data_IF_351378183940
#
_entry.id   IF_351378183940
#
_cell.length_a   1.000
_cell.length_b   1.000
_cell.length_c   1.000
_cell.angle_alpha   90.00
_cell.angle_beta   90.00
_cell.angle_gamma   90.00
#
_symmetry.space_group_name_H-M   'P 1'
#
loop_
_entity.id
_entity.type
_entity.pdbx_description
1 polymer ?
#
# COMPACT_ATOMS: atom_id res chain seq x y z
N UNK A 1 20.59 6.38 -17.22
CA UNK A 1 22.12 5.80 -17.15
C UNK A 1 23.57 7.02 -17.48
N UNK A 2 24.32 6.85 -17.08
CA UNK A 2 25.81 7.71 -17.16
C UNK A 2 26.67 7.11 -18.35
N UNK A 3 27.05 7.94 -19.08
CA UNK A 3 27.48 7.33 -20.37
C UNK A 3 28.95 6.27 -19.79
N UNK A 4 29.70 7.09 -19.22
CA UNK A 4 30.82 6.33 -18.07
C UNK A 4 30.78 5.01 -18.20
N UNK A 5 29.34 4.91 -16.93
CA UNK A 5 29.16 2.93 -16.68
C UNK A 5 28.82 2.19 -17.59
N UNK A 6 28.57 3.20 -19.01
CA UNK A 6 27.87 2.40 -20.06
C UNK A 6 29.12 1.66 -20.99
N UNK A 7 30.08 2.01 -20.49
CA UNK A 7 31.55 2.17 -21.45
C UNK A 7 32.16 0.97 -20.52
N UNK A 8 31.77 1.09 -19.15
CA UNK A 8 32.52 0.12 -18.31
C UNK A 8 31.42 -1.47 -18.74
N UNK A 9 30.04 -1.29 -18.89
CA UNK A 9 29.21 -2.50 -19.15
C UNK A 9 29.94 -3.12 -20.25
N UNK A 10 30.24 -2.20 -21.24
CA UNK A 10 30.86 -2.86 -22.48
C UNK A 10 31.22 -3.65 -22.43
N UNK A 11 32.59 -2.92 -21.54
CA UNK A 11 33.59 -3.99 -21.20
C UNK A 11 33.72 -5.03 -20.39
N UNK A 12 32.83 -5.20 -19.47
CA UNK A 12 32.13 -6.22 -19.00
C UNK A 12 31.33 -7.20 -19.46
N UNK A 13 30.85 -6.78 -20.86
CA UNK A 13 29.75 -7.73 -21.56
C UNK A 13 30.75 -8.79 -22.36
N UNK A 14 32.33 -7.78 -22.95
CA UNK A 14 33.26 -8.64 -23.92
C UNK A 14 33.79 -9.77 -22.82
N UNK A 15 33.74 -10.02 -21.87
CA UNK A 15 34.16 -10.75 -20.71
C UNK A 15 33.72 -12.47 -20.58
N UNK A 16 32.50 -12.15 -21.15
CA UNK A 16 31.15 -13.04 -21.51
C UNK A 16 31.75 -13.99 -22.73
N UNK A 17 31.16 -14.80 -22.53
CA UNK A 17 31.51 -16.07 -23.67
C UNK A 17 29.93 -16.06 -23.98
N UNK A 18 28.67 -16.64 -23.96
CA UNK A 18 27.57 -16.53 -24.46
C UNK A 18 26.70 -16.09 -23.29
N UNK A 19 25.15 -15.21 -24.31
CA UNK A 19 23.57 -15.44 -23.94
C UNK A 19 23.38 -16.78 -23.58
N UNK A 20 23.01 -17.09 -22.10
CA UNK A 20 22.79 -18.34 -22.05
C UNK A 20 21.11 -18.35 -21.39
N UNK A 21 20.68 -17.08 -21.43
CA UNK A 21 18.97 -16.64 -21.65
C UNK A 21 18.62 -15.42 -21.60
N UNK A 22 17.36 -15.44 -22.23
CA UNK A 22 16.86 -13.71 -22.73
C UNK A 22 15.40 -13.75 -22.80
N UNK A 23 15.05 -13.22 -22.29
CA UNK A 23 13.43 -13.04 -21.70
C UNK A 23 12.90 -11.59 -21.45
N UNK A 24 11.80 -11.20 -21.71
CA UNK A 24 11.14 -9.79 -21.20
C UNK A 24 10.67 -10.43 -19.23
N UNK A 25 10.84 -9.93 -18.39
CA UNK A 25 10.08 -9.99 -17.32
C UNK A 25 9.53 -9.06 -17.28
N UNK A 26 9.23 -7.93 -17.66
CA UNK A 26 8.57 -6.76 -17.72
C UNK A 26 7.99 -5.82 -18.80
N UNK A 27 6.99 -5.45 -19.39
CA UNK A 27 6.92 -4.54 -20.06
C UNK A 27 8.08 -3.97 -21.20
N UNK A 28 9.21 -3.61 -19.99
CA UNK A 28 10.00 -2.60 -20.38
C UNK A 28 11.50 -3.42 -19.93
N UNK A 29 11.54 -4.48 -19.39
CA UNK A 29 12.95 -5.19 -18.49
C UNK A 29 13.15 -6.23 -19.68
N UNK A 30 14.54 -6.46 -19.51
CA UNK A 30 14.94 -7.34 -20.84
C UNK A 30 15.65 -8.76 -19.43
N UNK A 31 15.59 -9.64 -19.45
CA UNK A 31 16.38 -10.09 -18.26
C UNK A 31 17.32 -11.08 -19.07
N UNK A 32 18.98 -10.48 -19.60
CA UNK A 32 19.69 -11.06 -20.13
C UNK A 32 21.26 -12.31 -19.05
N UNK A 33 20.66 -13.07 -19.62
CA UNK A 33 21.74 -13.98 -18.35
C UNK A 33 23.23 -14.29 -18.96
N UNK A 34 24.33 -13.89 -19.18
CA UNK A 34 25.30 -13.82 -19.85
C UNK A 34 26.65 -15.14 -18.64
N UNK A 35 26.83 -15.70 -19.27
CA UNK A 35 27.52 -16.81 -18.46
C UNK A 35 26.36 -17.42 -17.55
N UNK A 36 26.85 -17.36 -16.38
CA UNK A 36 26.18 -17.39 -15.01
C UNK A 36 25.73 -16.24 -14.53
N UNK A 37 26.25 -15.01 -14.62
CA UNK A 37 25.39 -13.92 -14.16
C UNK A 37 24.24 -12.97 -14.68
N UNK A 38 23.27 -13.06 -14.31
CA UNK A 38 22.04 -12.25 -14.93
C UNK A 38 21.96 -10.93 -14.72
N UNK A 39 21.66 -10.38 -15.79
CA UNK A 39 21.49 -8.73 -16.06
C UNK A 39 20.08 -8.15 -16.44
N UNK A 40 19.51 -7.48 -16.15
CA UNK A 40 18.17 -6.80 -16.42
C UNK A 40 18.75 -5.48 -16.77
N UNK A 41 18.21 -5.12 -18.05
CA UNK A 41 17.94 -4.19 -18.90
C UNK A 41 16.60 -3.23 -18.91
N UNK A 42 16.38 -2.18 -17.55
CA UNK A 42 15.27 -1.71 -18.28
C UNK A 42 15.11 -0.08 -18.87
N UNK A 43 14.36 -0.72 -20.21
CA UNK A 43 14.22 0.26 -21.11
C UNK A 43 13.29 1.50 -20.68
N UNK A 44 13.35 1.69 -19.38
CA UNK A 44 11.60 2.80 -18.93
C UNK A 44 12.17 4.08 -19.24
N UNK A 45 11.38 4.85 -20.00
CA UNK A 45 11.31 6.20 -21.02
C UNK A 45 11.78 6.89 -20.37
N UNK A 46 11.41 7.35 -18.78
CA UNK A 46 12.21 8.23 -17.57
C UNK A 46 13.29 7.96 -17.24
N UNK A 47 14.00 6.52 -16.75
CA UNK A 47 15.16 6.69 -16.01
C UNK A 47 15.51 5.12 -16.46
N UNK A 48 16.31 5.09 -17.65
CA UNK A 48 16.80 3.71 -18.14
C UNK A 48 17.91 3.32 -17.39
N UNK A 49 17.95 2.26 -17.04
CA UNK A 49 19.21 1.32 -16.81
C UNK A 49 19.63 -0.09 -16.99
N UNK A 50 21.02 -0.31 -16.44
CA UNK A 50 21.32 -1.82 -16.49
C UNK A 50 21.66 -2.33 -14.82
N UNK A 51 21.00 -2.98 -14.91
CA UNK A 51 21.15 -3.88 -12.77
C UNK A 51 21.42 -5.37 -13.06
N UNK A 52 22.05 -5.62 -12.02
CA UNK A 52 22.71 -7.06 -12.11
C UNK A 52 21.61 -7.54 -10.31
N UNK A 53 21.13 -8.72 -10.61
CA UNK A 53 21.05 -9.58 -9.14
C UNK A 53 20.85 -11.14 -9.46
N UNK A 54 21.36 -11.71 -8.13
CA UNK A 54 21.09 -13.44 -7.97
C UNK A 54 19.57 -13.69 -8.66
N UNK A 55 18.81 -13.46 -7.70
CA UNK A 55 17.61 -13.81 -8.12
C UNK A 55 16.57 -13.73 -9.57
N UNK A 56 15.95 -14.43 -9.60
CA UNK A 56 15.41 -14.92 -10.69
C UNK A 56 13.86 -13.76 -10.48
N UNK A 57 13.51 -13.00 -11.65
CA UNK A 57 12.19 -12.21 -11.58
C UNK A 57 11.30 -12.98 -11.78
N UNK A 58 10.33 -12.76 -11.64
CA UNK A 58 9.06 -13.25 -11.95
C UNK A 58 8.68 -13.03 -13.50
N UNK A 59 8.69 -13.92 -14.10
CA UNK A 59 8.69 -14.23 -15.98
C UNK A 59 6.69 -14.09 -15.99
N UNK A 60 6.43 -12.88 -16.46
CA UNK A 60 5.37 -12.97 -17.26
C UNK A 60 5.39 -13.39 -18.32
N UNK A 61 4.65 -14.45 -18.93
CA UNK A 61 5.10 -14.86 -20.27
C UNK A 61 4.49 -14.01 -21.40
N UNK A 62 5.95 -13.62 -22.30
CA UNK A 62 5.13 -12.78 -23.53
C UNK A 62 5.86 -13.64 -24.76
N UNK A 63 4.77 -13.39 -25.91
CA UNK A 63 4.73 -14.02 -27.61
C UNK A 63 4.65 -12.93 -28.38
N UNK A 64 5.31 -11.61 -27.88
CA UNK A 64 5.00 -10.66 -29.13
C UNK A 64 6.26 -10.67 -30.25
N UNK A 65 6.35 -10.05 -31.13
CA UNK A 65 6.97 -10.87 -32.06
C UNK A 65 8.36 -10.46 -31.69
N UNK A 66 8.95 -9.92 -30.81
CA UNK A 66 10.42 -9.05 -30.24
C UNK A 66 11.01 -10.31 -29.38
N UNK A 67 9.75 -10.90 -28.51
CA UNK A 67 9.80 -12.04 -27.65
C UNK A 67 10.24 -13.87 -28.42
N UNK A 68 9.78 -13.61 -29.63
CA UNK A 68 10.22 -14.60 -30.94
C UNK A 68 11.89 -14.80 -31.32
N UNK A 69 11.62 -12.95 -31.95
CA UNK A 69 12.66 -12.96 -32.20
C UNK A 69 14.19 -13.05 -31.11
N UNK A 70 14.04 -12.65 -30.08
CA UNK A 70 15.21 -12.23 -29.16
C UNK A 70 15.58 -14.25 -28.97
N UNK A 71 14.44 -15.33 -28.60
CA UNK A 71 14.62 -16.55 -28.38
C UNK A 71 15.11 -17.08 -29.60
N UNK A 72 14.88 -16.75 -30.75
CA UNK A 72 15.37 -17.50 -32.11
C UNK A 72 16.88 -16.89 -32.40
N UNK A 73 17.26 -15.29 -32.18
CA UNK A 73 18.58 -15.22 -32.64
C UNK A 73 19.55 -14.81 -31.74
N UNK A 74 19.40 -14.91 -30.41
CA UNK A 74 19.85 -13.95 -29.42
C UNK A 74 20.26 -15.40 -28.34
N UNK A 75 19.10 -16.11 -27.98
CA UNK A 75 19.08 -17.59 -26.69
C UNK A 75 20.39 -17.99 -27.42
N UNK A 76 21.39 -18.27 -26.25
CA UNK A 76 22.44 -19.32 -26.86
C UNK A 76 23.10 -18.95 -27.84
N UNK A 77 23.09 -17.65 -28.28
CA UNK A 77 24.17 -17.14 -29.03
C UNK A 77 25.59 -17.00 -28.47
N UNK A 78 26.66 -16.65 -28.91
CA UNK A 78 27.69 -16.68 -28.50
C UNK A 78 28.60 -15.17 -28.61
N UNK A 79 28.85 -14.74 -27.56
CA UNK A 79 29.12 -13.27 -27.91
C UNK A 79 31.07 -13.14 -28.73
N UNK A 80 30.28 -12.41 -29.38
CA UNK A 80 31.95 -11.61 -30.20
C UNK A 80 32.07 -10.63 -29.68
N UNK A 81 31.64 -9.42 -29.67
CA UNK A 81 31.90 -7.85 -28.54
C UNK A 81 31.16 -7.49 -28.52
N UNK A 82 31.02 -6.77 -28.17
CA UNK A 82 30.21 -5.40 -26.70
C UNK A 82 30.58 -4.00 -26.45
N UNK A 83 30.57 -2.95 -27.54
CA UNK A 83 30.99 -1.79 -27.53
C UNK A 83 29.90 -0.58 -27.64
N UNK A 84 30.53 0.57 -27.40
CA UNK A 84 29.13 1.59 -27.38
C UNK A 84 29.08 2.51 -28.96
N UNK A 85 28.50 3.57 -29.22
CA UNK A 85 27.99 3.73 -30.26
C UNK A 85 28.65 5.46 -30.36
N UNK A 86 30.17 5.42 -30.38
CA UNK A 86 30.79 6.62 -29.76
C UNK A 86 30.36 7.06 -28.68
N UNK A 87 29.59 7.91 -28.80
CA UNK A 87 29.49 9.08 -27.45
C UNK A 87 27.63 8.94 -27.44
N UNK A 88 27.09 8.28 -28.20
CA UNK A 88 25.83 7.87 -27.77
C UNK A 88 25.53 6.73 -26.80
N UNK A 89 24.45 6.56 -26.11
CA UNK A 89 24.17 5.88 -24.98
C UNK A 89 23.54 4.50 -25.05
N UNK A 90 23.90 3.90 -26.20
CA UNK A 90 23.67 3.11 -27.08
C UNK A 90 24.52 1.79 -27.25
N UNK A 91 24.30 0.86 -26.59
CA UNK A 91 25.49 -0.86 -26.56
C UNK A 91 24.61 -1.06 -27.70
N UNK A 92 26.01 -1.47 -28.36
CA UNK A 92 25.99 -2.90 -29.62
C UNK A 92 26.66 -3.92 -28.85
N UNK A 93 25.66 -5.40 -28.67
CA UNK A 93 26.28 -6.62 -28.53
C UNK A 93 25.97 -7.40 -29.92
N UNK A 94 27.30 -7.80 -30.27
CA UNK A 94 27.29 -8.63 -31.26
C UNK A 94 27.47 -10.16 -31.32
N UNK A 95 26.58 -10.68 -31.52
CA UNK A 95 26.53 -12.38 -31.20
C UNK A 95 26.43 -13.08 -32.44
N UNK A 96 27.13 -14.70 -32.61
CA UNK A 96 26.52 -15.41 -33.17
C UNK A 96 25.83 -16.65 -32.94
N UNK A 97 25.09 -17.09 -33.74
CA UNK A 97 24.47 -18.07 -33.44
C UNK A 97 24.88 -19.08 -34.43
N UNK A 98 25.46 -20.23 -33.79
CA UNK A 98 26.00 -21.15 -34.82
C UNK A 98 24.85 -22.30 -34.66
N UNK A 99 24.51 -22.31 -36.07
CA UNK A 99 23.68 -23.65 -36.68
C UNK A 99 24.78 -24.91 -36.95
N UNK A 100 23.89 -25.72 -37.46
CA UNK A 100 24.72 -26.85 -37.83
C UNK A 100 25.39 -26.74 -39.31
N UNK A 101 25.02 -25.85 -39.87
CA UNK A 101 25.25 -25.65 -41.73
C UNK A 101 25.64 -23.92 -41.38
N UNK A 102 25.17 -22.96 -40.61
CA UNK A 102 25.70 -21.71 -40.83
C UNK A 102 25.69 -21.06 -39.56
N UNK A 103 26.28 -20.24 -39.55
CA UNK A 103 26.87 -18.81 -38.65
C UNK A 103 26.36 -17.96 -38.92
N UNK A 104 25.13 -17.53 -37.72
CA UNK A 104 24.31 -16.27 -38.06
C UNK A 104 25.02 -15.05 -37.53
N UNK A 105 25.74 -13.94 -37.64
CA UNK A 105 25.83 -13.09 -37.03
C UNK A 105 24.78 -12.31 -36.64
N UNK A 106 24.04 -11.37 -35.37
CA UNK A 106 23.01 -11.24 -34.83
C UNK A 106 23.36 -9.69 -33.82
N UNK A 107 23.31 -8.25 -34.54
CA UNK A 107 23.21 -7.25 -33.51
C UNK A 107 22.30 -6.58 -32.55
N UNK A 108 22.39 -7.28 -31.11
CA UNK A 108 21.81 -6.56 -30.56
C UNK A 108 21.99 -5.11 -30.02
N UNK A 109 21.30 -4.35 -30.45
CA UNK A 109 21.16 -2.83 -29.81
C UNK A 109 20.49 -2.29 -28.87
N UNK A 110 21.11 -1.79 -27.88
CA UNK A 110 20.27 -1.63 -26.71
C UNK A 110 20.46 0.00 -26.73
N UNK A 111 19.41 0.67 -26.87
CA UNK A 111 19.49 2.33 -26.77
C UNK A 111 18.68 2.80 -25.86
N UNK A 112 19.88 3.30 -24.22
CA UNK A 112 19.47 3.93 -23.17
C UNK A 112 19.13 5.09 -23.24
N UNK A 113 18.61 5.82 -24.32
CA UNK A 113 18.40 7.37 -24.64
C UNK A 113 16.71 7.57 -23.88
N UNK A 114 17.10 8.84 -22.89
CA UNK A 114 16.11 9.07 -22.40
C UNK A 114 14.88 9.31 -23.01
N UNK A 115 13.87 9.33 -23.19
CA UNK A 115 12.62 9.24 -24.01
C UNK A 115 12.59 8.20 -25.11
N UNK A 116 13.77 8.36 -25.74
CA UNK A 116 13.67 7.43 -27.03
C UNK A 116 14.32 6.08 -26.60
N UNK A 117 14.23 4.85 -24.93
CA UNK A 117 14.81 3.77 -25.15
C UNK A 117 14.35 2.58 -26.01
N UNK A 118 14.99 1.65 -25.90
CA UNK A 118 14.41 0.64 -27.55
C UNK A 118 15.77 -0.31 -27.08
N UNK A 119 15.10 -1.67 -27.35
CA UNK A 119 15.74 -2.98 -28.02
C UNK A 119 15.91 -2.83 -29.25
N UNK A 120 16.72 -3.52 -30.42
CA UNK A 120 16.76 -3.73 -31.69
C UNK A 120 17.28 -5.03 -32.00
N UNK A 121 16.63 -5.96 -32.85
CA UNK A 121 17.82 -7.02 -33.02
C UNK A 121 18.00 -6.83 -34.55
N UNK A 122 19.14 -6.88 -34.72
CA UNK A 122 19.55 -6.40 -36.56
C UNK A 122 20.25 -7.02 -36.83
N UNK A 123 20.05 -8.01 -38.03
CA UNK A 123 20.73 -9.22 -38.86
C UNK A 123 21.04 -8.99 -40.84
N UNK A 124 22.25 -8.70 -41.42
CA UNK A 124 22.58 -8.60 -42.60
C UNK A 124 22.21 -6.72 -42.84
N UNK A 125 22.29 -6.03 -42.05
CA UNK A 125 21.89 -4.49 -42.09
C UNK A 125 20.61 -4.37 -41.98
N UNK A 126 19.73 -5.53 -41.68
CA UNK A 126 18.10 -5.37 -41.49
C UNK A 126 17.54 -5.85 -40.00
N UNK A 127 16.62 -4.67 -39.67
CA UNK A 127 15.79 -5.06 -38.58
C UNK A 127 14.90 -6.08 -38.76
N UNK A 128 15.74 -7.19 -37.72
CA UNK A 128 14.18 -8.01 -37.49
C UNK A 128 13.56 -7.94 -36.44
N UNK A 129 13.33 -7.42 -35.31
CA UNK A 129 12.48 -6.68 -34.41
C UNK A 129 12.90 -5.24 -33.61
N UNK A 130 12.16 -5.17 -33.24
CA UNK A 130 12.34 -3.65 -31.85
C UNK A 130 11.45 -4.29 -30.59
N UNK A 131 11.41 -3.74 -29.65
CA UNK A 131 10.55 -3.33 -28.69
C UNK A 131 10.21 -2.46 -28.79
N UNK A 132 10.27 -1.53 -29.58
CA UNK A 132 9.40 -0.29 -29.81
C UNK A 132 9.43 -0.42 -31.23
N UNK A 133 8.30 -0.09 -32.31
CA UNK A 133 8.56 -0.15 -33.39
C UNK A 133 8.36 1.73 -33.66
N UNK A 134 8.85 2.19 -34.61
CA UNK A 134 8.69 3.61 -35.27
C UNK A 134 9.00 4.37 -36.64
N UNK A 135 7.39 4.88 -36.85
CA UNK A 135 7.29 5.26 -38.44
C UNK A 135 7.75 6.11 -38.45
N UNK A 136 8.73 7.00 -37.38
CA UNK A 136 8.91 8.58 -37.56
C UNK A 136 9.75 8.94 -38.85
N UNK A 137 9.33 9.61 -39.68
CA UNK A 137 10.50 10.38 -40.80
C UNK A 137 12.03 10.72 -40.57
N UNK A 138 12.62 10.71 -38.86
CA UNK A 138 13.26 11.51 -38.95
C UNK A 138 14.84 9.95 -38.97
N UNK A 139 13.45 9.16 -38.44
CA UNK A 139 14.33 7.79 -38.04
C UNK A 139 13.21 6.41 -38.01
N UNK A 140 13.12 5.54 -38.84
CA UNK A 140 12.15 4.23 -39.23
C UNK A 140 12.83 3.36 -38.06
N UNK A 141 12.05 3.06 -37.41
CA UNK A 141 12.62 1.44 -36.85
C UNK A 141 10.86 0.74 -37.44
N UNK A 142 11.32 -0.08 -37.99
CA UNK A 142 10.45 -0.95 -38.78
C UNK A 142 11.32 -2.49 -39.10
N UNK A 143 10.14 -3.89 -39.37
CA UNK A 143 10.56 -5.04 -39.74
C UNK A 143 11.41 -4.66 -41.00
N UNK A 144 12.64 -5.16 -41.32
CA UNK A 144 13.08 -5.69 -42.81
C UNK A 144 13.97 -4.40 -43.42
N UNK A 145 13.61 -3.27 -42.52
CA UNK A 145 14.81 -1.91 -43.03
C UNK A 145 15.79 -2.32 -42.96
N UNK A 146 16.52 -1.25 -43.20
CA UNK A 146 18.27 -0.76 -42.92
C UNK A 146 17.79 0.21 -41.34
N UNK A 147 18.87 -0.48 -40.61
CA UNK A 147 18.82 0.38 -39.33
C UNK A 147 19.40 1.92 -39.34
N UNK A 148 19.05 2.58 -39.91
CA UNK A 148 19.48 4.17 -39.71
C UNK A 148 20.28 4.36 -38.28
N UNK A 149 21.86 5.20 -38.40
CA UNK A 149 22.68 5.12 -37.53
C UNK A 149 21.98 6.39 -36.92
N UNK A 150 21.84 6.89 -35.46
CA UNK A 150 21.75 8.35 -34.48
C UNK A 150 22.98 9.28 -35.18
N UNK A 151 22.90 10.18 -34.92
CA UNK A 151 23.51 11.72 -34.42
C UNK A 151 24.70 11.60 -33.56
N UNK A 152 26.14 11.59 -33.68
CA UNK A 152 26.71 11.75 -32.51
C UNK A 152 26.37 13.26 -31.74
N UNK A 153 26.68 12.66 -30.72
CA UNK A 153 25.87 14.18 -29.80
C UNK A 153 27.97 15.34 -30.00
N UNK A 154 27.47 16.21 -29.87
CA UNK A 154 28.19 17.49 -29.89
C UNK A 154 28.70 17.68 -28.36
N UNK A 155 29.83 16.47 -27.89
CA UNK A 155 30.49 16.96 -26.91
C UNK A 155 31.00 15.18 -26.71
N UNK A 156 32.54 15.88 -26.23
CA UNK A 156 33.49 14.47 -26.10
C UNK A 156 33.66 14.23 -24.81
N UNK A 157 34.06 12.94 -24.48
CA UNK A 157 33.90 12.39 -22.89
C UNK A 157 35.74 11.24 -23.36
N UNK A 158 36.40 11.78 -22.46
CA UNK A 158 37.41 10.21 -22.25
C UNK A 158 36.99 9.52 -21.23
N UNK A 159 36.47 8.47 -21.42
CA UNK A 159 36.42 6.83 -20.44
C UNK A 159 37.68 6.27 -19.90
N UNK A 160 37.36 6.35 -18.20
CA UNK A 160 38.21 5.39 -17.69
C UNK A 160 37.73 3.92 -17.64
N UNK A 161 38.92 3.01 -17.63
CA UNK A 161 38.74 1.67 -17.97
C UNK A 161 38.74 1.13 -16.49
N UNK A 162 37.83 1.12 -15.60
CA UNK A 162 37.47 0.70 -14.57
C UNK A 162 36.97 -0.93 -14.37
N UNK A 163 37.79 -1.40 -13.04
CA UNK A 163 37.74 -2.91 -13.13
C UNK A 163 36.30 -3.64 -13.47
N UNK A 164 35.97 -4.59 -14.09
CA UNK A 164 35.36 -5.69 -14.54
C UNK A 164 34.19 -6.09 -13.19
N UNK A 165 34.95 -6.19 -12.07
CA UNK A 165 34.52 -7.12 -10.64
C UNK A 165 33.75 -5.77 -10.29
N UNK A 166 34.54 -4.57 -10.58
CA UNK A 166 33.71 -3.00 -9.61
C UNK A 166 32.65 -3.05 -10.46
N UNK A 167 32.52 -3.14 -11.59
CA UNK A 167 31.52 -2.58 -12.31
C UNK A 167 30.46 -3.73 -11.49
N UNK A 168 30.87 -5.00 -11.80
CA UNK A 168 29.37 -6.02 -11.82
C UNK A 168 29.07 -6.11 -10.19
N UNK A 169 29.81 -5.27 -9.53
CA UNK A 169 29.38 -4.73 -8.25
C UNK A 169 28.62 -3.32 -8.25
N UNK A 170 29.11 -2.39 -9.05
CA UNK A 170 27.90 -1.39 -8.80
C UNK A 170 26.54 -1.85 -9.69
N UNK A 171 26.71 -2.77 -10.41
CA UNK A 171 25.34 -3.02 -11.13
C UNK A 171 24.61 -3.88 -9.52
N UNK A 172 24.67 -3.97 -9.14
CA UNK A 172 24.27 -4.78 -8.09
C UNK A 172 24.18 -4.03 -6.62
N UNK A 173 24.75 -2.68 -6.45
CA UNK A 173 24.13 -1.81 -5.94
C UNK A 173 23.35 -0.83 -6.40
N UNK A 174 23.28 -0.78 -7.75
CA UNK A 174 21.89 -0.04 -8.54
C UNK A 174 20.78 -0.89 -7.98
N UNK A 175 20.57 -2.23 -8.05
CA UNK A 175 19.69 -3.09 -7.96
C UNK A 175 19.49 -2.67 -6.45
N UNK A 176 20.31 -2.70 -5.68
CA UNK A 176 19.68 -2.10 -4.24
C UNK A 176 19.16 -0.94 -4.18
N UNK A 177 19.87 0.03 -4.32
CA UNK A 177 19.09 1.39 -4.47
C UNK A 177 17.93 1.21 -5.03
N UNK A 178 17.60 0.75 -6.57
CA UNK A 178 16.02 0.84 -6.80
C UNK A 178 15.45 0.25 -6.08
N UNK A 179 15.46 -1.26 -5.61
CA UNK A 179 14.83 -1.59 -4.60
C UNK A 179 14.06 -0.91 -3.36
N UNK A 180 15.12 -0.04 -2.96
CA UNK A 180 15.07 0.64 -1.51
C UNK A 180 14.17 1.93 -2.06
N UNK A 181 14.27 2.67 -3.13
CA UNK A 181 13.72 3.60 -4.17
C UNK A 181 12.48 3.45 -4.28
N UNK A 182 11.89 1.81 -4.68
CA UNK A 182 10.64 1.85 -5.10
C UNK A 182 9.99 1.34 -3.91
N UNK A 183 10.51 0.38 -2.76
CA UNK A 183 10.00 0.18 -1.20
C UNK A 183 9.47 1.61 -1.02
N UNK A 184 10.47 2.91 -0.77
CA UNK A 184 9.79 3.95 -0.13
C UNK A 184 9.05 4.94 -0.47
N UNK A 185 8.49 5.34 -2.18
CA UNK A 185 7.78 5.39 -2.92
C UNK A 185 6.46 4.32 -2.51
N UNK A 186 6.09 3.05 -2.48
CA UNK A 186 5.25 2.37 -2.03
C UNK A 186 4.58 3.06 -0.61
N UNK A 187 5.61 2.83 0.34
CA UNK A 187 5.69 3.54 1.77
C UNK A 187 4.83 4.49 1.93
N UNK A 188 5.48 5.90 1.14
CA UNK A 188 5.10 7.28 1.00
C UNK A 188 3.51 7.57 0.80
N UNK A 189 3.07 6.54 -0.27
CA UNK A 189 1.83 6.75 -0.90
C UNK A 189 0.71 6.06 0.00
N UNK A 190 1.19 4.87 0.95
CA UNK A 190 0.40 4.30 1.97
C UNK A 190 0.05 5.50 3.08
N UNK A 191 1.10 5.66 3.42
CA UNK A 191 1.43 7.01 4.38
C UNK A 191 0.20 7.91 4.08
N UNK A 192 0.54 8.50 2.95
CA UNK A 192 -0.56 10.05 2.16
C UNK A 192 -1.82 8.97 2.67
N UNK A 193 -2.30 8.11 2.04
CA UNK A 193 -4.03 7.45 1.86
C UNK A 193 -4.20 7.43 3.62
N UNK A 194 -3.45 7.10 4.36
CA UNK A 194 -3.73 6.78 5.98
C UNK A 194 -3.64 8.34 6.83
N UNK A 195 -2.40 9.19 6.26
CA UNK A 195 -2.75 10.70 6.73
C UNK A 195 -4.10 11.36 6.39
N UNK A 196 -4.60 11.65 5.24
CA UNK A 196 -5.46 11.94 4.49
C UNK A 196 -6.53 11.42 5.31
N UNK A 197 -6.81 9.85 5.21
CA UNK A 197 -8.15 9.53 6.33
C UNK A 197 -7.96 9.88 7.41
N UNK A 198 -7.07 10.05 8.32
CA UNK A 198 -6.93 10.76 9.76
C UNK A 198 -7.24 11.81 10.05
N UNK A 199 -6.93 13.03 8.87
CA UNK A 199 -7.18 14.15 8.94
C UNK A 199 -8.89 14.39 8.65
N UNK A 200 -9.14 13.39 7.82
CA UNK A 200 -10.95 13.66 7.54
C UNK A 200 -11.60 13.67 9.10
N UNK A 201 -11.43 12.35 10.11
CA UNK A 201 -11.86 12.08 11.16
C UNK A 201 -11.40 12.92 12.37
N UNK A 202 -10.30 13.83 12.53
CA UNK A 202 -10.04 14.60 13.42
C UNK A 202 -10.75 16.27 12.89
N UNK A 203 -10.96 16.13 11.72
CA UNK A 203 -11.57 17.43 11.50
C UNK A 203 -13.22 17.25 11.99
N UNK A 204 -14.02 15.99 11.69
CA UNK A 204 -14.74 15.11 12.11
C UNK A 204 -15.21 15.54 13.60
N UNK A 205 -14.30 15.16 14.37
CA UNK A 205 -14.32 14.73 15.70
C UNK A 205 -14.30 16.70 16.09
N UNK A 206 -13.57 17.66 15.66
CA UNK A 206 -13.65 18.93 15.91
C UNK A 206 -14.65 19.56 15.37
N UNK A 207 -15.85 19.13 14.86
CA UNK A 207 -17.09 19.94 14.32
C UNK A 207 -17.94 18.92 15.72
N UNK A 208 -18.16 18.28 16.29
CA UNK A 208 -18.90 18.10 16.98
C UNK A 208 -19.41 18.76 17.92
N UNK A 209 -20.62 19.02 18.34
CA UNK A 209 -20.98 19.65 19.45
C UNK A 209 -20.23 19.85 20.56
N UNK A 210 -19.70 21.01 21.39
CA UNK A 210 -19.07 21.05 22.68
C UNK A 210 -20.32 20.23 23.98
N UNK A 211 -19.34 19.21 24.80
CA UNK A 211 -20.32 18.37 25.64
C UNK A 211 -20.75 19.37 26.90
N UNK A 212 -19.99 20.26 27.11
CA UNK A 212 -19.81 21.26 28.28
C UNK A 212 -20.84 22.39 27.83
N UNK A 213 -20.80 22.95 27.11
CA UNK A 213 -22.26 24.16 26.51
C UNK A 213 -23.76 23.12 26.38
N UNK A 214 -23.20 22.28 25.97
CA UNK A 214 -24.76 21.43 25.76
C UNK A 214 -25.17 20.84 27.58
N UNK A 215 -24.20 20.37 28.35
CA UNK A 215 -24.58 19.86 29.47
C UNK A 215 -24.74 21.49 30.95
N UNK A 216 -24.90 22.47 30.64
CA UNK A 216 -25.23 23.64 31.29
C UNK A 216 -26.03 24.33 30.72
N UNK A 217 -26.57 24.13 28.96
CA UNK A 217 -27.85 24.34 28.64
C UNK A 217 -29.09 22.99 29.80
N UNK A 218 -28.72 22.32 29.49
CA UNK A 218 -29.63 20.88 30.11
C UNK A 218 -29.81 21.42 31.40
N UNK A 219 -28.75 21.63 32.06
CA UNK A 219 -28.92 22.06 33.39
C UNK A 219 -30.05 23.28 34.06
N UNK A 220 -29.32 24.43 33.04
CA UNK A 220 -30.27 25.50 33.09
C UNK A 220 -31.75 25.27 32.79
N UNK A 221 -31.95 24.58 31.90
CA UNK A 221 -33.91 23.93 31.09
C UNK A 221 -33.77 23.51 32.44
N UNK A 222 -33.19 22.49 33.02
CA UNK A 222 -34.18 21.83 33.84
C UNK A 222 -34.07 22.47 35.57
N UNK A 223 -33.18 23.47 35.78
CA UNK A 223 -33.48 24.02 37.00
C UNK A 223 -34.44 25.27 36.75
N UNK A 224 -35.03 25.69 35.38
CA UNK A 224 -35.98 26.77 35.14
C UNK A 224 -37.58 25.85 34.90
N UNK A 225 -37.21 24.38 35.05
CA UNK A 225 -38.40 23.91 34.70
C UNK A 225 -39.14 23.71 35.93
N UNK A 226 -38.04 22.95 36.76
CA UNK A 226 -38.27 23.10 38.71
C UNK A 226 -39.01 24.17 39.15
N UNK A 227 -37.51 25.35 38.68
CA UNK A 227 -38.52 26.56 39.54
C UNK A 227 -39.90 26.85 38.91
N UNK A 228 -40.42 27.15 37.67
CA UNK A 228 -42.14 27.23 37.47
C UNK A 228 -42.64 26.62 38.27
N UNK A 229 -42.57 24.90 38.39
CA UNK A 229 -43.52 24.15 39.22
C UNK A 229 -43.63 24.77 40.91
N UNK A 230 -42.32 25.27 41.42
CA UNK A 230 -42.54 25.62 42.73
C UNK A 230 -43.01 26.96 43.04
N UNK A 231 -43.44 27.78 41.80
CA UNK A 231 -44.09 28.96 41.70
C UNK A 231 -44.85 29.17 41.06
N UNK A 232 -45.94 28.47 40.62
CA UNK A 232 -46.83 28.50 39.35
C UNK A 232 -48.07 29.27 39.72
N UNK A 233 -48.11 29.95 40.75
CA UNK A 233 -49.71 30.86 40.66
C UNK A 233 -49.07 32.22 40.74
N UNK A 234 -47.49 32.39 40.60
CA UNK A 234 -46.22 33.84 40.66
C UNK A 234 -46.01 34.02 39.34
N UNK A 235 -46.37 33.40 38.34
CA UNK A 235 -45.61 33.19 37.33
C UNK A 235 -46.89 33.11 36.27
N UNK A 236 -47.07 34.68 35.47
CA UNK A 236 -48.35 35.02 34.20
C UNK A 236 -48.37 34.21 33.28
N UNK A 237 -49.44 33.79 32.67
CA UNK A 237 -50.08 32.78 31.81
C UNK A 237 -48.97 34.09 30.88
N UNK A 238 -48.54 32.91 29.85
CA UNK A 238 -47.75 33.57 28.46
C UNK A 238 -46.38 34.35 28.92
N UNK A 239 -45.92 34.33 29.83
CA UNK A 239 -44.40 34.85 30.77
C UNK A 239 -43.83 34.15 29.26
N UNK A 240 -42.86 35.20 29.04
CA UNK A 240 -41.25 34.82 28.04
C UNK A 240 -40.12 35.21 28.68
N UNK A 241 -40.09 35.16 29.66
CA UNK A 241 -38.92 35.11 30.86
C UNK A 241 -38.96 35.72 32.36
N UNK A 242 -38.05 34.83 33.03
CA UNK A 242 -38.46 34.76 34.58
C UNK A 242 -36.91 35.38 35.06
N UNK A 243 -37.20 36.33 36.24
CA UNK A 243 -36.05 36.78 36.73
C UNK A 243 -35.64 35.82 38.18
N UNK A 244 -34.39 35.14 38.25
CA UNK A 244 -33.88 34.26 39.31
C UNK A 244 -32.53 35.45 39.92
N UNK A 245 -32.46 35.60 40.79
CA UNK A 245 -31.13 36.13 41.96
C UNK A 245 -30.39 36.74 40.64
N UNK A 246 -31.21 37.94 40.21
CA UNK A 246 -30.66 39.19 39.27
C UNK A 246 -30.22 38.60 38.33
N UNK A 247 -30.80 37.43 37.22
CA UNK A 247 -30.60 36.98 36.15
C UNK A 247 -31.65 36.49 35.59
N UNK A 248 -31.85 37.63 34.64
CA UNK A 248 -32.73 37.26 33.42
C UNK A 248 -32.58 36.20 32.38
N UNK A 249 -33.34 34.92 32.54
CA UNK A 249 -33.58 33.82 31.60
C UNK A 249 -34.71 33.80 30.56
N UNK A 250 -34.47 33.54 29.45
CA UNK A 250 -35.60 33.35 28.62
C UNK A 250 -36.61 31.96 28.83
N UNK A 251 -37.91 31.80 28.92
CA UNK A 251 -38.75 30.51 29.11
C UNK A 251 -40.03 30.33 27.66
N UNK A 252 -40.18 29.43 27.50
CA UNK A 252 -40.77 29.18 26.39
C UNK A 252 -42.62 29.75 26.93
N UNK A 253 -42.80 30.80 25.58
CA UNK A 253 -44.41 31.42 26.01
C UNK A 253 -45.53 30.09 25.89
N UNK A 254 -46.09 29.98 26.63
CA UNK A 254 -47.17 29.21 26.50
C UNK A 254 -48.54 29.75 27.36
N UNK A 255 -49.78 29.57 27.36
CA UNK A 255 -50.77 29.82 27.54
C UNK A 255 -51.01 29.46 29.34
N UNK A 256 -50.15 28.60 29.93
CA UNK A 256 -49.72 27.84 31.11
C UNK A 256 -48.53 27.78 31.47
N UNK A 257 -48.22 28.35 32.58
CA UNK A 257 -46.53 27.68 33.19
C UNK A 257 -46.34 26.48 33.33
N UNK A 258 -47.72 25.70 34.18
CA UNK A 258 -46.93 24.41 33.76
C UNK A 258 -46.81 23.35 32.04
N UNK A 259 -47.17 24.21 31.26
CA UNK A 259 -47.02 23.71 29.57
C UNK A 259 -45.53 23.79 29.23
N UNK A 260 -45.09 25.07 29.95
CA UNK A 260 -43.81 26.14 30.08
C UNK A 260 -42.21 25.09 30.65
N UNK A 261 -42.88 24.44 31.53
CA UNK A 261 -42.35 23.51 32.38
C UNK A 261 -42.28 22.00 32.10
N UNK A 262 -43.55 21.93 31.17
CA UNK A 262 -43.15 20.58 30.55
C UNK A 262 -42.64 20.48 29.13
N UNK A 263 -42.49 21.51 28.24
CA UNK A 263 -41.84 21.59 27.73
C UNK A 263 -40.03 21.72 27.72
N UNK A 264 -39.97 22.68 28.86
CA UNK A 264 -38.53 22.68 29.55
C UNK A 264 -37.94 21.39 29.85
N UNK A 265 -38.69 20.40 30.56
CA UNK A 265 -38.29 18.88 30.55
C UNK A 265 -38.10 18.22 29.49
N UNK A 266 -38.98 18.24 28.48
CA UNK A 266 -39.03 17.57 27.42
C UNK A 266 -37.46 17.79 26.68
N UNK A 267 -37.50 19.31 26.62
CA UNK A 267 -35.61 19.42 26.20
C UNK A 267 -34.55 18.80 27.02
N UNK A 268 -34.98 19.19 27.86
CA UNK A 268 -33.60 18.39 28.84
C UNK A 268 -33.49 16.58 28.49
N UNK A 269 -34.79 15.96 28.71
CA UNK A 269 -34.78 14.75 28.02
C UNK A 269 -33.97 14.75 26.73
N UNK A 270 -33.94 15.30 25.85
CA UNK A 270 -33.74 15.56 24.26
C UNK A 270 -31.97 15.69 24.26
N UNK A 271 -31.93 16.63 24.95
CA UNK A 271 -30.34 16.93 25.43
C UNK A 271 -29.50 16.39 26.50
N UNK A 272 -30.18 15.17 27.50
CA UNK A 272 -29.54 14.12 27.85
C UNK A 272 -29.13 13.42 26.99
N UNK A 273 -30.57 12.53 26.07
CA UNK A 273 -30.32 11.64 25.12
C UNK A 273 -28.74 12.07 23.96
N UNK A 274 -28.78 13.34 23.11
CA UNK A 274 -28.24 14.08 23.05
C UNK A 274 -26.60 14.31 22.99
N UNK A 275 -26.20 14.55 24.00
CA UNK A 275 -24.92 14.27 25.11
C UNK A 275 -24.42 12.47 25.12
N UNK A 276 -25.82 12.11 25.01
CA UNK A 276 -25.08 10.32 25.82
C UNK A 276 -24.93 10.05 24.27
N UNK A 277 -25.30 10.20 23.22
CA UNK A 277 -25.03 10.18 21.72
C UNK A 277 -23.79 10.79 20.77
N UNK A 278 -23.45 11.91 21.43
CA UNK A 278 -21.97 12.81 21.11
C UNK A 278 -20.67 11.95 21.95
N UNK A 279 -21.12 11.74 23.20
CA UNK A 279 -19.95 10.79 23.91
C UNK A 279 -19.78 9.55 23.15
N UNK A 280 -20.61 8.33 23.03
CA UNK A 280 -20.33 7.65 22.23
C UNK A 280 -19.83 7.75 21.01
N UNK A 281 -20.20 8.39 19.92
CA UNK A 281 -19.99 8.81 19.32
C UNK A 281 -18.00 9.99 18.99
N UNK A 282 -17.87 10.40 20.11
CA UNK A 282 -16.70 10.84 20.06
C UNK A 282 -15.71 9.58 20.21
N UNK A 283 -15.97 9.19 21.37
CA UNK A 283 -15.34 7.85 21.91
C UNK A 283 -14.67 7.02 20.34
N UNK A 284 -15.91 6.47 19.46
CA UNK A 284 -15.62 5.62 18.35
C UNK A 284 -15.23 6.93 17.26
N UNK A 285 -14.97 7.64 17.39
CA UNK A 285 -13.98 8.52 16.28
C UNK A 285 -12.54 8.31 16.78
N UNK A 286 -12.10 9.04 18.53
CA UNK A 286 -10.58 8.73 18.89
C UNK A 286 -10.75 7.43 18.62
N UNK A 287 -11.11 6.23 19.10
CA UNK A 287 -10.56 4.65 18.66
C UNK A 287 -10.46 4.67 17.31
N UNK A 288 -11.01 5.31 16.04
CA UNK A 288 -10.65 5.28 14.85
C UNK A 288 -9.32 5.98 14.45
N UNK A 289 -8.97 7.00 15.25
CA UNK A 289 -7.73 7.75 14.67
C UNK A 289 -6.19 6.89 15.88
N UNK A 290 -7.10 6.53 17.01
CA UNK A 290 -5.67 5.79 17.61
C UNK A 290 -5.84 4.41 16.34
N UNK A 291 -6.34 4.01 16.07
CA UNK A 291 -6.32 2.30 14.96
C UNK A 291 -5.74 3.37 13.65
N UNK A 292 -5.78 3.87 13.36
CA UNK A 292 -5.29 4.98 11.94
C UNK A 292 -3.66 5.40 12.54
N UNK A 293 -3.02 6.15 13.11
CA UNK A 293 -2.42 6.24 14.07
C UNK A 293 -1.16 5.05 14.18
N UNK A 294 -1.82 3.82 14.77
CA UNK A 294 -0.87 2.31 14.73
C UNK A 294 -0.47 2.07 13.08
N UNK A 295 -1.44 1.80 12.26
CA UNK A 295 -1.33 1.85 11.33
C UNK A 295 -0.33 2.20 10.07
N UNK A 296 -0.34 4.12 10.63
CA UNK A 296 0.51 4.81 10.48
C UNK A 296 1.68 4.34 10.75
N UNK A 297 2.40 4.02 11.81
CA UNK A 297 3.54 3.52 12.64
C UNK A 297 3.92 2.63 12.34
N UNK A 298 2.80 1.19 12.19
CA UNK A 298 3.50 0.09 11.51
C UNK A 298 3.84 0.15 10.09
N UNK A 299 3.30 0.91 9.36
CA UNK A 299 3.46 1.27 7.88
C UNK A 299 5.34 2.33 7.58
N UNK A 300 5.29 3.28 8.75
CA UNK A 300 6.85 3.52 8.53
C UNK A 300 7.87 2.81 8.65
N UNK A 301 7.81 1.49 9.09
CA UNK A 301 8.67 0.60 9.39
C UNK A 301 8.64 -1.11 8.74
N UNK A 302 6.94 -1.04 7.86
CA UNK A 302 6.62 -2.21 7.25
C UNK A 302 8.24 -2.50 6.03
N UNK A 303 8.12 -4.33 5.74
CA UNK A 303 8.59 -4.19 4.43
C UNK A 303 7.26 -4.18 3.63
N UNK A 304 7.94 -4.78 2.55
CA UNK A 304 7.38 -4.52 1.28
C UNK A 304 5.76 -5.32 1.13
N UNK A 305 5.58 -6.47 1.68
CA UNK A 305 4.54 -7.44 2.17
C UNK A 305 3.59 -6.72 2.93
N UNK A 306 3.91 -6.48 4.28
CA UNK A 306 3.21 -5.70 4.81
C UNK A 306 2.44 -4.33 4.77
N UNK A 307 3.33 -3.61 3.75
CA UNK A 307 2.76 -2.13 2.76
C UNK A 307 1.37 -3.05 1.89
N UNK A 308 1.84 -4.18 0.92
CA UNK A 308 0.36 -4.87 0.36
C UNK A 308 -0.80 -5.02 1.36
N UNK A 309 -0.30 -5.08 2.49
CA UNK A 309 -1.66 -5.67 3.15
C UNK A 309 -2.49 -4.41 3.92
N UNK A 310 -1.39 -3.17 3.55
CA UNK A 310 -2.06 -1.94 4.24
C UNK A 310 -3.45 -1.27 2.77
N UNK A 311 -2.30 -1.22 2.05
CA UNK A 311 -2.88 -1.09 0.66
C UNK A 311 -3.20 -2.26 -0.43
N UNK A 312 -4.85 -3.08 -0.34
CA UNK A 312 -4.66 -4.07 -0.99
C UNK A 312 -4.55 -3.69 -2.70
N UNK A 313 -4.44 -3.74 -3.16
CA UNK A 313 -4.61 -3.73 -4.57
C UNK A 313 -6.07 -3.63 -5.12
N UNK A 314 -6.43 -2.91 -5.80
CA UNK A 314 -7.99 -2.75 -6.17
C UNK A 314 -8.36 -3.89 -7.15
N UNK A 315 -8.79 -5.02 -6.15
CA UNK A 315 -8.90 -6.70 -7.04
C UNK A 315 -10.59 -5.66 -8.10
N UNK A 316 -10.29 -5.99 -9.17
CA UNK A 316 -11.70 -5.13 -10.32
C UNK A 316 -12.99 -6.47 -9.72
N UNK A 317 -13.20 -6.07 -8.01
CA UNK A 317 -14.78 -6.55 -7.47
C UNK A 317 -15.57 -5.60 -7.67
N UNK A 318 -16.99 -6.21 -8.38
CA UNK A 318 -18.10 -4.82 -8.24
C UNK A 318 -17.56 -4.36 -6.43
N UNK A 319 -18.27 -2.98 -6.95
CA UNK A 319 -18.84 -2.33 -5.11
C UNK A 319 -18.80 -3.32 -4.19
N UNK A 320 -17.18 -3.31 -3.38
CA UNK A 320 -17.32 -3.81 -2.31
C UNK A 320 -18.03 -2.92 -1.15
N UNK A 321 -19.57 -3.89 -0.73
CA UNK A 321 -20.44 -2.71 0.43
C UNK A 321 -19.07 -1.95 1.46
N UNK A 322 -19.65 -1.15 2.15
CA UNK A 322 -18.54 -0.31 2.50
C UNK A 322 -17.96 -1.61 3.95
N UNK A 323 -17.57 -1.75 4.02
CA UNK A 323 -17.33 -2.72 5.49
C UNK A 323 -16.97 -1.66 6.56
N UNK A 324 -18.08 -2.70 7.76
CA UNK A 324 -18.24 -1.47 8.53
C UNK A 324 -16.65 -1.65 9.71
N UNK A 325 -16.01 -2.32 9.20
CA UNK A 325 -14.74 -3.00 10.10
C UNK A 325 -13.56 -3.18 8.84
N UNK A 326 -12.13 -2.47 9.45
CA UNK A 326 -11.14 -3.16 9.01
C UNK A 326 -10.87 -4.42 7.98
N UNK A 327 -10.46 -4.97 7.10
CA UNK A 327 -10.55 -5.66 5.98
C UNK A 327 -9.10 -6.16 5.45
N UNK A 328 -8.29 -6.84 5.54
CA UNK A 328 -6.94 -7.53 5.19
C UNK A 328 -6.98 -8.60 4.21
N UNK A 329 -6.02 -9.02 3.58
CA UNK A 329 -5.66 -10.49 3.11
C UNK A 329 -4.36 -10.59 3.26
N UNK A 330 -4.24 -11.68 3.90
CA UNK A 330 -2.71 -12.46 3.80
C UNK A 330 -2.76 -13.51 3.27
N UNK A 331 -2.05 -14.00 2.59
CA UNK A 331 -1.92 -15.06 1.58
C UNK A 331 -2.94 -15.79 1.45
N UNK A 332 -4.28 -14.46 0.86
CA UNK A 332 -5.22 -14.47 -0.38
C UNK A 332 -6.40 -15.23 0.79
N UNK A 333 -6.39 -15.42 2.06
CA UNK A 333 -6.95 -15.57 2.97
C UNK A 333 -7.59 -13.82 3.63
N UNK A 334 -8.77 -13.75 3.76
CA UNK A 334 -9.32 -12.48 4.60
C UNK A 334 -9.51 -12.56 6.10
N UNK A 335 -8.52 -11.28 6.48
CA UNK A 335 -8.35 -11.22 8.05
C UNK A 335 -9.89 -9.99 8.00
N UNK A 336 -9.94 -9.86 9.21
CA UNK A 336 -11.16 -8.51 9.61
C UNK A 336 -10.92 -8.09 11.10
N UNK A 337 -10.86 -6.80 11.27
CA UNK A 337 -10.43 -6.16 12.82
C UNK A 337 -11.04 -5.34 13.29
N UNK A 338 -12.11 -5.19 14.14
CA UNK A 338 -12.77 -4.14 14.83
C UNK A 338 -12.12 -3.12 15.38
N UNK A 339 -12.41 -2.00 14.64
CA UNK A 339 -11.60 -0.30 15.06
C UNK A 339 -12.24 0.11 16.50
N UNK A 340 -13.15 -0.56 17.25
CA UNK A 340 -13.95 0.17 17.62
C UNK A 340 -14.92 -0.71 18.58
N UNK A 341 -15.42 -0.60 19.79
CA UNK A 341 -16.60 -1.02 20.10
C UNK A 341 -17.75 -1.53 19.50
N UNK A 342 -18.56 -0.71 18.64
CA UNK A 342 -19.73 -1.13 18.04
C UNK A 342 -19.09 -1.95 16.31
N UNK A 343 -18.02 -1.80 16.13
CA UNK A 343 -17.36 -2.58 15.07
C UNK A 343 -16.65 -4.02 15.66
N UNK A 344 -16.12 -4.20 16.73
CA UNK A 344 -16.14 -5.28 17.20
C UNK A 344 -17.30 -6.32 17.42
N UNK A 345 -18.09 -5.19 18.00
CA UNK A 345 -19.74 -6.11 18.16
C UNK A 345 -20.28 -6.67 16.92
N UNK A 346 -19.82 -5.93 15.41
CA UNK A 346 -20.39 -6.26 14.45
C UNK A 346 -20.21 -7.40 13.62
N UNK A 347 -18.86 -7.05 13.88
CA UNK A 347 -17.45 -8.36 13.21
C UNK A 347 -17.66 -9.79 14.02
N UNK A 348 -18.00 -9.69 15.40
CA UNK A 348 -18.39 -10.91 15.83
C UNK A 348 -20.01 -10.93 15.17
N UNK A 349 -20.76 -10.53 15.14
CA UNK A 349 -21.95 -10.85 14.79
C UNK A 349 -22.22 -11.24 12.80
N UNK A 350 -21.26 -10.89 12.44
CA UNK A 350 -20.79 -11.16 10.81
C UNK A 350 -20.26 -12.23 10.43
N UNK A 351 -19.64 -12.69 11.57
CA UNK A 351 -18.52 -13.92 11.18
C UNK A 351 -19.01 -15.16 11.27
N UNK A 352 -18.85 -16.46 10.69
CA UNK A 352 -19.11 -17.66 10.21
C UNK A 352 -18.78 -18.65 11.88
N UNK A 353 -19.43 -18.89 12.26
CA UNK A 353 -19.08 -19.98 13.78
C UNK A 353 -17.83 -21.02 13.74
N UNK A 354 -17.40 -21.26 12.57
CA UNK A 354 -16.10 -22.10 12.00
C UNK A 354 -14.74 -20.68 11.73
N UNK A 355 -15.37 -19.63 12.07
CA UNK A 355 -13.88 -18.71 11.71
C UNK A 355 -13.09 -18.53 12.94
N UNK A 356 -11.84 -18.62 12.44
CA UNK A 356 -10.88 -18.27 14.06
C UNK A 356 -10.92 -16.91 13.90
N UNK A 357 -11.18 -16.85 15.86
CA UNK A 357 -10.99 -15.80 16.57
C UNK A 357 -9.96 -15.78 17.14
N UNK A 358 -9.26 -14.18 17.21
CA UNK A 358 -8.11 -13.85 17.71
C UNK A 358 -8.50 -12.93 18.66
N UNK A 359 -7.55 -12.85 19.68
CA UNK A 359 -7.54 -11.40 20.62
C UNK A 359 -6.30 -11.57 22.14
N UNK A 360 -5.88 -10.28 21.89
CA UNK A 360 -4.66 -10.09 22.59
C UNK A 360 -5.13 -10.68 24.18
N UNK A 361 -4.25 -11.87 24.98
CA UNK A 361 -4.76 -11.85 26.05
C UNK A 361 -4.53 -10.92 27.42
N UNK A 362 -5.60 -10.87 27.85
CA UNK A 362 -5.27 -9.93 29.27
C UNK A 362 -5.25 -8.68 28.65
N UNK A 363 -5.32 -7.68 27.95
CA UNK A 363 -5.17 -6.88 27.15
C UNK A 363 -6.48 -6.40 26.73
N UNK A 364 -7.04 -5.15 26.86
CA UNK A 364 -8.15 -4.70 26.49
C UNK A 364 -7.90 -4.08 24.76
N UNK A 365 -8.44 -4.93 23.60
CA UNK A 365 -7.75 -4.49 22.64
C UNK A 365 -8.84 -5.27 21.26
N UNK A 366 -8.71 -5.17 20.52
CA UNK A 366 -9.71 -4.91 18.90
C UNK A 366 -9.65 -6.81 18.63
N UNK A 367 -11.01 -6.68 18.15
CA UNK A 367 -10.96 -8.72 18.29
C UNK A 367 -10.52 -8.29 16.45
N UNK A 368 -10.25 -9.56 15.85
CA UNK A 368 -9.40 -10.34 14.78
C UNK A 368 -10.36 -10.96 14.21
N UNK A 369 -10.34 -12.15 13.05
CA UNK A 369 -11.28 -12.86 12.44
C UNK A 369 -10.77 -13.18 11.41
N UNK A 370 -9.56 -13.87 11.22
CA UNK A 370 -9.31 -14.78 10.07
C UNK A 370 -10.41 -15.92 9.21
N UNK A 371 -11.20 -15.73 8.22
CA UNK A 371 -12.40 -16.00 7.51
C UNK A 371 -12.14 -17.63 7.05
N UNK A 372 -11.57 -18.19 7.77
CA UNK A 372 -11.45 -19.74 7.52
C UNK A 372 -10.99 -20.76 8.65
N UNK A 373 -11.58 -21.76 8.36
CA UNK A 373 -11.60 -22.53 9.47
C UNK A 373 -9.97 -23.00 10.13
N UNK A 374 -9.27 -22.81 9.24
CA UNK A 374 -8.15 -23.60 9.52
C UNK A 374 -6.62 -22.98 8.46
N UNK A 375 -5.68 -22.44 8.76
CA UNK A 375 -4.52 -21.57 7.84
C UNK A 375 -3.51 -22.33 8.62
N UNK A 376 -2.27 -21.76 7.61
CA UNK A 376 -0.52 -22.33 8.57
C UNK A 376 -0.53 -21.61 9.56
N UNK A 377 0.49 -22.27 9.80
CA UNK A 377 0.72 -21.28 11.11
C UNK A 377 1.70 -19.69 10.65
N UNK A 378 1.86 -19.90 10.12
CA UNK A 378 2.80 -18.53 9.41
C UNK A 378 1.26 -17.30 9.13
N UNK A 379 0.38 -17.78 8.81
CA UNK A 379 -0.82 -16.87 8.81
C UNK A 379 -1.58 -16.50 9.51
N UNK A 380 -1.50 -17.26 10.73
CA UNK A 380 -2.01 -17.16 12.50
C UNK A 380 -0.96 -16.51 12.76
N UNK A 381 0.67 -16.71 12.94
CA UNK A 381 1.32 -16.25 13.70
C UNK A 381 1.48 -14.44 12.76
N UNK A 382 1.65 -14.22 11.73
CA UNK A 382 1.40 -12.91 11.06
C UNK A 382 0.23 -12.42 11.32
N UNK A 383 -1.03 -12.74 11.22
CA UNK A 383 -2.52 -12.12 11.49
C UNK A 383 -2.20 -12.09 12.94
N UNK A 384 -1.69 -12.57 14.39
CA UNK A 384 -1.48 -11.72 15.49
C UNK A 384 -0.59 -10.87 15.63
N UNK A 385 0.45 -10.60 15.17
CA UNK A 385 1.41 -9.91 14.85
C UNK A 385 0.94 -8.44 14.14
N UNK A 386 -0.07 -8.37 13.41
CA UNK A 386 -0.95 -7.67 12.65
C UNK A 386 -2.05 -7.08 13.66
N UNK A 387 -2.46 -7.67 14.59
CA UNK A 387 -3.31 -7.27 15.82
C UNK A 387 -2.85 -6.12 16.70
N UNK A 388 -1.85 -6.86 17.26
CA UNK A 388 -0.63 -6.59 18.38
C UNK A 388 -0.32 -5.12 17.61
N UNK A 389 0.58 -5.12 16.52
CA UNK A 389 0.95 -3.48 15.92
C UNK A 389 -0.25 -2.58 15.77
N UNK A 390 -1.32 -3.15 15.13
CA UNK A 390 -2.81 -2.51 14.93
C UNK A 390 -3.49 -1.63 16.06
N UNK A 391 -3.10 -2.56 17.54
CA UNK A 391 -3.83 -1.93 18.90
C UNK A 391 -2.34 -1.11 19.49
N UNK A 392 -0.93 -1.24 18.86
CA UNK A 392 0.03 -0.29 19.66
C UNK A 392 0.65 -0.84 20.43
N UNK A 393 0.61 -1.77 20.45
CA UNK A 393 1.38 -2.74 21.69
C UNK A 393 2.94 -2.81 21.01
N UNK A 394 3.69 -2.11 21.81
CA UNK A 394 5.12 -2.11 22.33
C UNK A 394 5.91 -3.18 22.67
N UNK A 395 5.38 -4.36 23.46
CA UNK A 395 6.36 -5.25 24.18
C UNK A 395 6.33 -5.99 22.94
N UNK A 396 7.47 -6.66 23.26
CA UNK A 396 8.22 -7.71 22.14
C UNK A 396 7.47 -8.92 21.92
N UNK A 397 7.58 -9.57 23.59
CA UNK A 397 6.54 -10.63 23.35
C UNK A 397 4.80 -10.36 23.95
N UNK A 398 4.37 -11.04 22.86
CA UNK A 398 2.73 -11.51 23.47
C UNK A 398 2.18 -12.48 23.54
N UNK A 399 0.76 -12.53 24.10
CA UNK A 399 -0.10 -13.73 23.88
C UNK A 399 -1.00 -13.49 23.28
N UNK A 400 -1.58 -13.98 22.25
CA UNK A 400 -3.11 -14.08 21.53
C UNK A 400 -3.68 -15.43 22.21
N UNK A 401 -4.95 -15.27 22.31
CA UNK A 401 -5.91 -16.15 22.29
C UNK A 401 -6.54 -16.27 21.42
N UNK A 402 -6.47 -17.89 20.51
CA UNK A 402 -7.54 -17.84 19.34
C UNK A 402 -8.29 -19.38 19.52
N UNK A 403 -9.35 -18.68 19.22
CA UNK A 403 -10.15 -20.35 19.17
C UNK A 403 -11.25 -19.90 17.93
N UNK A 404 -12.31 -21.04 17.70
CA UNK A 404 -13.59 -20.94 16.59
C UNK A 404 -14.40 -19.86 17.52
N UNK A 405 -14.86 -18.63 16.28
CA UNK A 405 -15.74 -17.78 16.46
C UNK A 405 -16.94 -18.15 17.17
N UNK A 406 -17.63 -19.76 17.48
CA UNK A 406 -18.55 -20.19 17.53
C UNK A 406 -18.58 -20.21 19.25
N UNK A 407 -17.15 -20.33 19.58
CA UNK A 407 -16.66 -20.69 21.23
C UNK A 407 -17.05 -18.79 21.70
N UNK A 408 -17.31 -18.34 20.89
CA UNK A 408 -17.02 -16.88 21.84
C UNK A 408 -18.28 -16.28 21.99
N UNK A 409 -18.83 -15.60 23.15
CA UNK A 409 -20.12 -15.19 23.36
C UNK A 409 -20.11 -13.77 23.73
N UNK A 410 -20.71 -12.58 22.84
CA UNK A 410 -20.81 -11.32 23.30
C UNK A 410 -21.64 -11.03 24.67
N UNK A 411 -21.19 -10.55 25.68
CA UNK A 411 -22.14 -10.23 26.99
C UNK A 411 -22.45 -8.79 26.84
N UNK A 412 -21.67 -7.68 27.38
CA UNK A 412 -22.60 -6.62 27.61
C UNK A 412 -21.20 -5.68 26.51
N UNK A 413 -21.71 -5.06 25.68
CA UNK A 413 -20.74 -3.97 24.83
C UNK A 413 -20.02 -5.75 23.96
N UNK A 414 -19.01 -4.60 23.40
CA UNK A 414 -17.98 -5.63 23.05
C UNK A 414 -17.05 -6.52 23.67
N UNK A 415 -17.70 -6.63 25.10
CA UNK A 415 -17.18 -7.92 25.89
C UNK A 415 -17.42 -9.19 25.48
N UNK A 416 -16.55 -10.11 25.58
CA UNK A 416 -16.68 -11.44 25.02
C UNK A 416 -16.20 -12.24 26.39
N UNK A 417 -17.24 -13.84 26.55
CA UNK A 417 -16.70 -14.72 26.79
C UNK A 417 -16.28 -15.64 26.11
N UNK A 418 -15.08 -16.89 26.15
CA UNK A 418 -14.40 -17.74 25.18
C UNK A 418 -14.45 -18.73 26.22
N UNK A 419 -14.17 -19.94 24.95
CA UNK A 419 -13.49 -21.23 25.57
C UNK A 419 -13.26 -21.82 24.56
N UNK A 420 -12.29 -22.83 25.10
CA UNK A 420 -11.55 -23.79 23.98
C UNK A 420 -10.66 -22.75 23.08
N UNK A 421 -9.97 -21.83 23.79
CA UNK A 421 -8.82 -21.22 23.44
C UNK A 421 -7.66 -22.02 23.44
N UNK A 422 -6.87 -21.60 21.99
CA UNK A 422 -5.20 -21.91 22.41
C UNK A 422 -4.42 -20.48 22.43
N UNK A 423 -3.83 -20.75 22.87
CA UNK A 423 -2.80 -19.88 22.90
C UNK A 423 -1.04 -19.67 22.14
N UNK A 424 -1.12 -18.64 21.54
CA UNK A 424 0.15 -17.70 20.37
C UNK A 424 0.67 -17.12 20.71
N UNK A 425 1.93 -17.53 21.34
CA UNK A 425 3.24 -17.15 22.13
C UNK A 425 3.85 -16.20 20.58
N UNK A 426 4.59 -14.82 20.95
CA UNK A 426 4.87 -14.17 19.53
C UNK A 426 6.04 -13.14 19.94
N UNK A 427 6.97 -12.93 19.03
CA UNK A 427 7.83 -11.82 19.13
C UNK A 427 7.87 -10.98 18.55
N UNK A 428 7.25 -9.82 18.27
CA UNK A 428 7.10 -8.65 17.42
C UNK A 428 8.25 -7.72 16.94
N UNK A 429 9.58 -8.36 17.27
CA UNK A 429 10.64 -8.03 16.37
C UNK A 429 11.04 -8.49 15.05
N UNK A 430 10.37 -9.39 14.51
CA UNK A 430 10.98 -10.34 13.63
C UNK A 430 10.39 -9.46 12.04
N UNK A 431 10.76 -8.61 11.75
CA UNK A 431 9.93 -7.36 10.53
C UNK A 431 11.15 -6.59 10.23
#
# INVERSE_FOLDING_TARGET
MKLQLLHDIARLFCTHKMVTYIARVSDNVIHIRLDSINYFIDLNKGNPRIYSSEGILKTKQYNAPFDIAMSKYIYKANIKTCKLDGMNKILKLYCTYKSTYKSIETLFQIELINRATNAIIVQNDRIISALRFSDSLKRAILPKIPLAPLDQPHFLKTFTDNSTEDTLQMLREEYNIMQKSLLDQKREKVLQNLETKKAKLTKLLGSLPDIDTLTKERETNFMLANYILTRLDSIPNYATSLSIENKNYEIPCMNKPSLASDKLFKQTKKLKQKIEHIHKQQENLESKIIFLNNQIDFAKYANSQSLDILAPKKHNTKKLQKSHYASFYIDGVKISIGRNERENIRLLQDSKGDFLWLHICDIPSSHLIIHANKVSDQVLEYAGILLAKLCGIKDNKIVIDYTKRRFVRLTQGAHVVYAKENKLHLQLNKE
#
